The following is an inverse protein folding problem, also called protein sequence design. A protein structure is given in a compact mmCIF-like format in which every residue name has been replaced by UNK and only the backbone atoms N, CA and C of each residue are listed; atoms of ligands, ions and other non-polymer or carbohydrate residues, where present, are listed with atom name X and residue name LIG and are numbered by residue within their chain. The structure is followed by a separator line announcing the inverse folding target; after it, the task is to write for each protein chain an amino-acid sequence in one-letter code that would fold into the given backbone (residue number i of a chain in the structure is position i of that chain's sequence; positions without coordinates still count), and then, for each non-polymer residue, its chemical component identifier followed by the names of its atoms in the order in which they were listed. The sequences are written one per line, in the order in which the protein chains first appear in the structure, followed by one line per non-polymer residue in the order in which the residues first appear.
data_IF_491411779600
#
_entry.id   IF_491411779600
#
_cell.length_a   1.000
_cell.length_b   1.000
_cell.length_c   1.000
_cell.angle_alpha   90.00
_cell.angle_beta   90.00
_cell.angle_gamma   90.00
#
_symmetry.space_group_name_H-M   'P 1'
#
loop_
_entity.id
_entity.type
_entity.pdbx_description
1 polymer ?
#
# COMPACT_ATOMS: atom_id res chain seq x y z
N UNK A 1 13.20 5.14 20.81
CA UNK A 1 11.97 6.21 21.46
C UNK A 1 12.43 5.33 23.02
N UNK A 2 11.63 4.25 23.32
CA UNK A 2 11.33 3.81 25.30
C UNK A 2 12.43 4.04 25.78
N UNK A 3 13.72 4.07 25.32
CA UNK A 3 15.37 4.11 26.26
C UNK A 3 15.51 5.81 26.26
N UNK A 4 14.90 6.64 25.75
CA UNK A 4 15.15 7.71 25.92
C UNK A 4 14.08 8.58 26.53
N UNK A 5 12.32 8.11 25.97
CA UNK A 5 11.29 8.78 26.93
C UNK A 5 11.13 8.25 27.73
N UNK A 6 11.63 7.21 28.53
CA UNK A 6 11.54 6.54 29.63
C UNK A 6 9.79 5.59 29.86
N UNK A 7 8.96 5.61 29.04
CA UNK A 7 7.71 4.82 28.40
C UNK A 7 8.21 3.68 29.71
N UNK A 8 7.74 3.21 29.93
CA UNK A 8 7.89 1.69 30.37
C UNK A 8 6.03 1.04 29.60
N UNK A 9 6.39 -0.25 29.26
CA UNK A 9 5.20 -0.51 28.51
C UNK A 9 4.56 -1.57 29.72
N UNK A 10 2.95 -1.61 29.95
CA UNK A 10 2.29 -2.66 30.70
C UNK A 10 2.56 -3.90 29.55
N UNK A 11 2.94 -5.07 31.09
CA UNK A 11 2.80 -6.30 29.90
C UNK A 11 1.29 -6.90 30.40
N UNK A 12 0.76 -7.06 29.07
CA UNK A 12 -0.49 -7.63 29.39
C UNK A 12 -0.74 -8.77 29.77
N UNK A 13 -1.09 -9.79 30.69
CA UNK A 13 -1.20 -11.19 31.26
C UNK A 13 -2.40 -11.55 30.73
N UNK A 14 -3.61 -10.87 30.99
CA UNK A 14 -5.07 -10.97 30.45
C UNK A 14 -4.90 -11.91 29.13
N UNK A 15 -5.92 -13.30 28.70
CA UNK A 15 -5.77 -13.87 27.84
C UNK A 15 -6.53 -13.06 26.70
N UNK A 16 -7.67 -12.75 27.17
CA UNK A 16 -8.72 -12.21 26.54
C UNK A 16 -8.49 -11.03 25.70
N UNK A 17 -7.87 -10.18 26.36
CA UNK A 17 -7.26 -8.71 26.23
C UNK A 17 -6.13 -9.57 25.43
N UNK A 18 -5.45 -10.28 25.53
CA UNK A 18 -4.19 -10.43 24.46
C UNK A 18 -4.81 -11.47 23.16
N UNK A 19 -5.63 -11.74 23.32
CA UNK A 19 -6.66 -12.68 22.08
C UNK A 19 -7.15 -11.74 21.02
N UNK A 20 -7.81 -10.61 21.54
CA UNK A 20 -8.57 -9.70 21.01
C UNK A 20 -7.68 -8.36 20.62
N UNK A 21 -6.72 -8.29 20.99
CA UNK A 21 -5.22 -7.05 20.34
C UNK A 21 -4.59 -8.13 19.52
N UNK A 22 -4.36 -9.62 19.81
CA UNK A 22 -3.60 -9.90 18.71
C UNK A 22 -4.82 -10.50 17.42
N UNK A 23 -6.17 -10.66 17.25
CA UNK A 23 -6.79 -10.32 15.93
C UNK A 23 -7.22 -9.49 15.72
N UNK A 24 -6.64 -8.13 16.21
CA UNK A 24 -6.54 -6.51 15.95
C UNK A 24 -5.32 -6.42 15.00
N UNK A 25 -4.08 -6.81 15.35
CA UNK A 25 -3.37 -6.91 14.30
C UNK A 25 -2.59 -7.02 13.32
N UNK A 26 -2.12 -6.06 12.58
CA UNK A 26 -2.20 -6.54 10.67
C UNK A 26 -0.52 -5.92 10.49
N UNK A 27 -0.40 -6.41 9.11
CA UNK A 27 1.10 -5.98 8.66
C UNK A 27 0.75 -5.03 7.96
N UNK A 28 1.97 -4.81 7.17
CA UNK A 28 1.89 -3.74 6.22
C UNK A 28 1.31 -4.27 4.91
N UNK A 29 0.07 -3.38 4.27
CA UNK A 29 -0.74 -3.36 2.86
C UNK A 29 0.70 -3.66 1.99
N UNK A 30 0.45 -4.89 0.87
CA UNK A 30 0.82 -4.34 -0.08
C UNK A 30 0.50 -5.38 -1.17
N UNK A 31 -0.02 -4.78 -2.72
CA UNK A 31 -1.17 -5.16 -3.37
C UNK A 31 -0.52 -4.46 -4.79
N UNK A 32 -0.62 -5.26 -6.41
CA UNK A 32 -0.90 -4.49 -7.72
C UNK A 32 -2.01 -4.47 -8.02
N UNK A 33 -2.51 -3.15 -7.85
CA UNK A 33 -3.73 -2.47 -8.17
C UNK A 33 -3.71 -2.81 -9.98
N UNK A 34 -2.90 -2.51 -10.56
CA UNK A 34 -2.80 -2.71 -12.37
C UNK A 34 -1.45 -2.96 -12.68
N UNK A 35 -1.71 -3.65 -13.31
CA UNK A 35 -0.49 -4.89 -13.84
C UNK A 35 0.39 -4.51 -14.56
N UNK A 36 0.15 -3.26 -15.48
CA UNK A 36 0.94 -2.72 -16.77
C UNK A 36 0.71 -1.04 -16.57
N UNK A 37 1.89 -0.58 -17.02
CA UNK A 37 2.15 0.59 -17.66
C UNK A 37 3.29 1.30 -18.16
N UNK A 38 2.77 2.03 -19.03
CA UNK A 38 4.16 2.38 -19.87
C UNK A 38 3.98 4.14 -19.72
N UNK A 39 4.47 4.98 -19.66
CA UNK A 39 4.58 6.26 -19.70
C UNK A 39 4.71 7.16 -21.27
N UNK A 40 3.88 8.28 -21.26
CA UNK A 40 4.14 8.89 -22.27
C UNK A 40 4.17 10.79 -21.96
N UNK A 41 5.49 10.82 -22.22
CA UNK A 41 5.57 12.21 -21.88
C UNK A 41 7.05 12.60 -22.48
N UNK A 42 7.34 14.40 -22.86
CA UNK A 42 8.45 14.65 -23.42
C UNK A 42 9.66 14.42 -23.44
N UNK A 43 10.00 13.28 -22.05
CA UNK A 43 11.07 13.39 -21.38
C UNK A 43 11.70 11.60 -22.05
N UNK A 44 10.60 11.44 -23.04
CA UNK A 44 10.87 10.25 -23.55
C UNK A 44 11.08 9.87 -25.09
N UNK A 45 12.52 9.19 -25.05
CA UNK A 45 12.42 9.32 -26.62
C UNK A 45 11.31 8.24 -27.41
N UNK A 46 10.83 7.60 -26.67
CA UNK A 46 9.39 6.96 -27.07
C UNK A 46 8.26 8.05 -27.01
N UNK A 47 8.31 9.51 -27.04
CA UNK A 47 7.34 10.32 -26.94
C UNK A 47 5.91 9.67 -27.83
N UNK A 48 5.15 9.99 -27.75
CA UNK A 48 4.28 9.96 -28.82
C UNK A 48 3.03 11.05 -28.74
N UNK A 49 3.27 12.00 -29.71
CA UNK A 49 2.01 13.39 -29.14
C UNK A 49 0.37 12.97 -29.27
N UNK A 50 0.25 12.02 -30.61
CA UNK A 50 -1.09 11.57 -30.47
C UNK A 50 -1.64 10.78 -29.40
N UNK A 51 -0.79 10.23 -28.70
CA UNK A 51 -1.13 9.19 -27.28
C UNK A 51 -1.22 10.38 -26.01
N UNK A 52 -2.18 10.18 -25.01
CA UNK A 52 -2.53 10.76 -23.93
C UNK A 52 -1.21 10.74 -23.71
N UNK A 53 -0.78 11.96 -22.69
CA UNK A 53 0.34 12.40 -22.23
C UNK A 53 0.51 11.61 -20.58
N UNK A 54 1.08 10.69 -20.17
CA UNK A 54 1.07 9.94 -18.82
C UNK A 54 2.77 10.22 -18.47
N UNK A 55 2.66 10.30 -16.94
CA UNK A 55 3.65 10.21 -16.09
C UNK A 55 3.82 8.85 -15.07
N UNK A 56 5.10 8.22 -15.00
CA UNK A 56 5.20 7.52 -14.22
C UNK A 56 6.10 8.04 -12.63
N UNK A 57 5.66 7.81 -11.44
CA UNK A 57 6.36 8.20 -10.74
C UNK A 57 6.46 6.79 -9.53
N UNK A 58 7.80 6.88 -8.56
CA UNK A 58 7.37 5.88 -7.80
C UNK A 58 7.88 6.78 -6.16
N UNK A 59 6.85 7.07 -5.33
CA UNK A 59 6.78 7.81 -4.24
C UNK A 59 6.84 6.51 -3.05
N UNK A 60 7.58 6.89 -1.75
CA UNK A 60 7.75 6.13 -0.65
C UNK A 60 7.74 7.12 0.47
N UNK A 61 7.45 6.93 1.63
CA UNK A 61 7.07 8.07 3.13
C UNK A 61 8.04 8.00 3.71
N UNK A 62 8.89 8.69 3.70
CA UNK A 62 9.56 8.81 4.82
C UNK A 62 9.14 8.20 6.30
N UNK A 63 9.95 7.27 6.25
CA UNK A 63 9.86 6.56 7.77
C UNK A 63 8.67 6.69 8.50
N UNK A 64 7.76 5.78 7.53
CA UNK A 64 6.03 6.07 8.31
C UNK A 64 6.10 5.06 9.24
N UNK A 65 6.73 4.48 9.94
CA UNK A 65 6.62 3.53 11.44
C UNK A 65 7.80 4.50 12.44
N UNK A 66 8.62 5.21 12.09
CA UNK A 66 9.30 6.16 12.68
C UNK A 66 7.89 7.21 13.24
N UNK A 67 7.32 8.17 11.97
CA UNK A 67 6.07 8.71 12.44
C UNK A 67 4.82 8.56 12.91
N UNK A 68 4.87 6.80 12.96
CA UNK A 68 3.69 6.39 13.65
C UNK A 68 4.04 6.07 15.34
N UNK A 69 5.31 5.85 15.70
CA UNK A 69 5.98 5.85 16.48
C UNK A 69 5.97 7.10 17.50
N UNK A 70 5.63 8.11 17.00
CA UNK A 70 5.82 9.33 17.33
C UNK A 70 4.17 9.57 17.52
N UNK A 71 3.53 9.30 17.38
CA UNK A 71 2.22 9.34 17.64
C UNK A 71 1.69 9.01 19.41
N UNK A 72 0.94 10.13 19.35
CA UNK A 72 -0.17 8.75 20.96
C UNK A 72 -0.53 7.87 20.67
N UNK A 73 0.27 6.90 21.50
CA UNK A 73 0.07 5.14 21.51
C UNK A 73 -0.45 4.47 22.93
N UNK A 74 -1.47 3.74 22.84
CA UNK A 74 -1.32 3.36 24.11
C UNK A 74 -0.26 2.71 24.86
N UNK A 75 0.00 2.89 25.93
CA UNK A 75 1.42 2.16 26.74
C UNK A 75 0.74 1.41 27.77
N UNK A 76 -0.22 1.56 28.23
CA UNK A 76 -0.84 0.58 29.77
C UNK A 76 -2.31 1.44 30.13
N UNK A 77 -2.94 0.56 31.14
CA UNK A 77 -4.60 1.30 31.53
C UNK A 77 -5.21 0.46 30.76
N UNK A 78 -4.94 -1.29 30.23
CA UNK A 78 -5.62 -1.86 29.28
C UNK A 78 -6.91 -2.40 30.12
N UNK A 79 -8.02 -1.78 30.62
CA UNK A 79 -9.02 -2.14 30.90
C UNK A 79 -10.24 -2.23 29.82
N UNK A 80 -11.23 -3.48 30.36
CA UNK A 80 -12.50 -3.46 29.62
C UNK A 80 -13.46 -2.11 30.11
N UNK A 81 -14.34 -1.65 28.80
CA UNK A 81 -15.05 -0.71 28.82
C UNK A 81 -16.64 -0.98 28.27
N UNK A 82 -17.66 -0.47 28.87
CA UNK A 82 -18.82 -0.15 28.71
C UNK A 82 -19.13 -0.02 27.02
N UNK A 83 -20.00 -1.27 26.18
CA UNK A 83 -20.16 -0.78 24.56
C UNK A 83 -20.61 0.07 24.45
N UNK A 84 -21.47 1.13 25.12
CA UNK A 84 -22.43 2.40 24.90
C UNK A 84 -21.25 3.54 25.32
N UNK A 85 -19.87 3.12 25.51
CA UNK A 85 -19.30 4.38 25.83
C UNK A 85 -18.66 5.23 24.63
N UNK A 86 -18.74 6.54 24.43
CA UNK A 86 -18.78 7.31 23.55
C UNK A 86 -17.21 7.33 23.06
N UNK A 87 -16.70 6.82 21.93
CA UNK A 87 -15.58 6.29 21.39
C UNK A 87 -14.82 7.96 21.07
N UNK A 88 -15.60 8.97 20.33
CA UNK A 88 -15.10 10.13 19.79
C UNK A 88 -14.44 10.83 20.27
N UNK A 89 -13.24 10.50 21.25
CA UNK A 89 -12.57 11.56 21.84
C UNK A 89 -11.23 11.90 21.04
N UNK A 90 -10.36 13.02 21.37
CA UNK A 90 -9.58 13.90 20.76
C UNK A 90 -8.68 12.79 20.05
N UNK A 91 -7.60 12.79 19.27
CA UNK A 91 -6.81 12.13 18.99
C UNK A 91 -4.91 12.00 19.65
N UNK A 92 -5.53 13.18 20.89
CA UNK A 92 -4.45 13.44 21.68
C UNK A 92 -4.84 13.75 22.89
N UNK A 93 -6.07 12.26 23.20
CA UNK A 93 -6.64 12.26 24.50
C UNK A 93 -5.56 11.20 25.10
N UNK A 94 -5.44 11.60 26.68
CA UNK A 94 -4.81 10.65 27.33
C UNK A 94 -5.19 9.03 27.05
N UNK A 95 -6.28 8.92 27.29
CA UNK A 95 -7.35 7.32 26.37
C UNK A 95 -7.40 6.87 25.34
N UNK A 96 -7.82 5.83 24.98
CA UNK A 96 -7.43 5.70 23.77
C UNK A 96 -8.48 3.96 23.61
N UNK A 97 -9.63 3.47 22.77
CA UNK A 97 -10.26 2.80 22.35
C UNK A 97 -9.69 1.78 20.90
N UNK A 98 -9.76 0.43 21.60
CA UNK A 98 -9.65 -0.51 20.22
C UNK A 98 -10.78 -1.53 20.63
N UNK A 99 -11.53 -1.03 19.44
CA UNK A 99 -13.15 -1.48 19.22
C UNK A 99 -13.31 -2.82 18.72
N UNK A 100 -14.27 -3.28 18.68
CA UNK A 100 -14.98 -4.96 18.11
C UNK A 100 -16.22 -4.14 17.27
N UNK A 101 -16.02 -3.77 15.58
CA UNK A 101 -17.00 -3.43 14.60
C UNK A 101 -17.43 -4.00 13.87
N UNK A 102 -19.05 -3.85 13.08
CA UNK A 102 -19.28 -4.65 12.31
C UNK A 102 -19.32 -3.10 11.11
N UNK A 103 -18.87 -3.24 9.72
CA UNK A 103 -18.64 -2.41 8.83
C UNK A 103 -19.30 -3.20 7.69
N UNK A 104 -20.48 -2.41 7.45
CA UNK A 104 -21.28 -1.99 5.77
C UNK A 104 -20.17 -1.71 5.00
N UNK A 105 -19.79 -1.81 3.68
CA UNK A 105 -19.04 -1.28 2.78
C UNK A 105 -20.07 -0.93 1.62
N UNK A 106 -20.28 0.51 1.38
CA UNK A 106 -21.14 0.65 0.08
C UNK A 106 -20.66 0.54 -0.97
N UNK A 107 -21.77 -0.03 -1.97
CA UNK A 107 -21.33 -0.54 -3.42
C UNK A 107 -20.94 0.78 -4.17
N UNK A 108 -21.20 1.75 -3.85
CA UNK A 108 -20.98 3.03 -4.63
C UNK A 108 -19.56 3.52 -4.25
N UNK A 109 -18.91 3.39 -3.40
CA UNK A 109 -17.58 3.17 -3.18
C UNK A 109 -16.47 2.52 -3.99
N UNK A 110 -17.35 1.65 -4.19
CA UNK A 110 -16.31 -0.07 -5.07
C UNK A 110 -15.02 0.90 -5.96
N UNK A 111 -15.57 1.95 -6.73
CA UNK A 111 -14.72 1.62 -8.14
C UNK A 111 -13.51 2.74 -7.16
N UNK A 112 -14.05 3.58 -6.01
CA UNK A 112 -13.04 4.88 -5.45
C UNK A 112 -12.04 4.15 -4.29
N UNK A 113 -12.57 2.92 -4.04
CA UNK A 113 -11.84 2.43 -3.15
C UNK A 113 -11.10 1.19 -3.76
N UNK A 114 -11.63 1.03 -5.01
CA UNK A 114 -11.49 -0.83 -6.16
C UNK A 114 -9.41 -0.71 -5.63
N UNK A 115 -8.91 0.36 -5.58
CA UNK A 115 -6.93 0.40 -5.36
C UNK A 115 -6.68 0.09 -4.45
N UNK A 116 -7.09 1.13 -3.06
CA UNK A 116 -6.81 0.68 -1.86
C UNK A 116 -8.22 0.21 -1.39
N UNK A 117 -8.79 -0.74 -1.18
CA UNK A 117 -9.59 -1.17 0.18
C UNK A 117 -9.48 -0.55 1.27
N UNK A 118 -10.08 -0.01 2.50
CA UNK A 118 -10.04 0.16 4.07
C UNK A 118 -10.11 -0.91 4.55
N UNK A 119 -9.67 -1.34 5.82
CA UNK A 119 -9.89 -2.09 6.75
C UNK A 119 -9.68 -3.66 6.10
N UNK A 120 -8.45 -3.99 5.56
CA UNK A 120 -7.96 -5.24 5.29
C UNK A 120 -7.75 -6.27 6.27
N UNK A 121 -8.58 -7.36 5.46
CA UNK A 121 -8.44 -8.74 6.26
C UNK A 121 -7.75 -9.69 6.13
N UNK A 122 -7.01 -10.38 6.96
CA UNK A 122 -6.47 -11.92 7.18
C UNK A 122 -7.74 -13.00 6.60
N UNK A 123 -7.03 -13.39 5.02
CA UNK A 123 -7.96 -14.60 4.52
C UNK A 123 -7.42 -15.50 3.86
N UNK A 124 -7.82 -16.52 3.60
CA UNK A 124 -7.60 -17.34 2.71
C UNK A 124 -8.42 -17.14 1.17
N UNK A 125 -7.48 -16.98 0.51
CA UNK A 125 -8.15 -16.76 -1.32
C UNK A 125 -8.33 -17.91 -2.01
N UNK A 126 -9.11 -18.16 -2.67
CA UNK A 126 -9.22 -19.90 -3.56
C UNK A 126 -9.38 -20.69 -2.46
N UNK A 127 -8.57 -21.89 -3.25
CA UNK A 127 -8.20 -22.79 -2.78
C UNK A 127 -7.03 -22.94 -1.84
N UNK A 128 -6.24 -22.31 -1.59
CA UNK A 128 -5.37 -22.03 -0.68
C UNK A 128 -5.34 -21.60 0.34
N UNK A 129 -4.60 -22.55 1.17
CA UNK A 129 -4.44 -22.99 2.72
C UNK A 129 -3.81 -21.84 3.60
N UNK A 130 -3.26 -20.61 2.82
CA UNK A 130 -2.47 -20.01 3.12
C UNK A 130 -3.16 -18.45 3.16
N UNK A 131 -3.36 -17.99 4.56
CA UNK A 131 -3.60 -16.86 4.78
C UNK A 131 -2.95 -15.68 4.44
N UNK A 132 -3.68 -14.84 3.94
CA UNK A 132 -2.96 -13.53 3.66
C UNK A 132 -3.49 -12.29 4.15
N UNK A 133 -3.07 -11.40 4.28
CA UNK A 133 -3.50 -9.81 4.31
C UNK A 133 -4.17 -8.87 3.23
N UNK A 134 -5.46 -9.15 3.26
CA UNK A 134 -6.22 -8.75 1.69
C UNK A 134 -6.69 -7.38 1.68
N UNK A 135 -6.60 -6.06 1.13
CA UNK A 135 -7.50 -5.47 0.95
C UNK A 135 -8.72 -5.58 0.40
N UNK A 136 -10.06 -5.54 0.75
CA UNK A 136 -11.38 -6.23 0.27
C UNK A 136 -11.79 -5.26 0.91
N UNK A 137 -13.28 -5.18 -0.47
CA UNK A 137 -14.35 -4.42 -0.36
C UNK A 137 -15.68 -5.24 0.49
N UNK A 138 -15.36 -6.50 0.95
CA UNK A 138 -16.55 -7.10 1.91
C UNK A 138 -17.08 -6.27 2.79
N UNK A 139 -18.28 -6.07 3.67
CA UNK A 139 -18.55 -6.23 4.64
C UNK A 139 -17.94 -6.89 5.69
N UNK A 140 -17.05 -6.50 6.66
CA UNK A 140 -16.25 -6.69 7.46
C UNK A 140 -16.89 -7.08 8.99
N UNK A 141 -16.94 -8.30 9.77
CA UNK A 141 -17.37 -8.59 10.53
C UNK A 141 -16.68 -9.13 11.69
N UNK A 142 -16.87 -8.67 13.13
CA UNK A 142 -16.59 -8.70 14.31
C UNK A 142 -14.83 -7.97 13.77
N UNK A 143 -15.11 -7.06 13.69
CA UNK A 143 -13.50 -6.63 13.09
C UNK A 143 -12.62 -5.25 14.49
N UNK A 144 -11.84 -6.07 14.80
CA UNK A 144 -10.80 -4.81 15.73
C UNK A 144 -9.77 -4.02 14.78
N UNK A 145 -10.01 -2.73 15.19
CA UNK A 145 -9.56 -2.20 14.77
C UNK A 145 -9.26 -0.88 16.37
N UNK A 146 -8.42 0.15 15.94
CA UNK A 146 -8.07 1.29 17.02
C UNK A 146 -8.86 2.67 16.48
N UNK A 147 -9.55 3.39 17.68
CA UNK A 147 -10.73 4.11 17.71
C UNK A 147 -10.10 5.61 15.86
N UNK A 148 -8.92 5.82 16.16
CA UNK A 148 -7.97 6.54 15.62
C UNK A 148 -8.18 6.09 13.90
N UNK A 149 -8.00 5.14 13.87
CA UNK A 149 -7.99 4.64 13.17
C UNK A 149 -9.61 4.08 12.03
N UNK A 150 -10.63 3.78 13.23
CA UNK A 150 -12.01 3.80 12.25
C UNK A 150 -12.29 5.31 12.47
N UNK A 151 -11.95 6.30 13.37
CA UNK A 151 -12.73 7.78 12.59
C UNK A 151 -11.94 8.13 11.21
N UNK A 152 -11.12 7.70 10.68
CA UNK A 152 -10.06 7.72 9.75
C UNK A 152 -11.03 6.93 8.12
N UNK A 153 -11.29 6.06 8.85
CA UNK A 153 -12.26 5.23 7.77
C UNK A 153 -14.17 5.74 7.56
N UNK A 154 -14.58 5.94 8.72
CA UNK A 154 -15.44 7.03 9.03
C UNK A 154 -15.31 8.56 7.89
N UNK A 155 -14.36 8.87 8.11
CA UNK A 155 -14.36 10.08 7.68
C UNK A 155 -14.13 10.11 6.03
N UNK A 156 -13.50 8.31 5.64
CA UNK A 156 -13.41 8.18 4.00
C UNK A 156 -14.76 7.73 3.37
N UNK A 157 -15.20 7.88 4.27
CA UNK A 157 -16.61 6.63 3.34
C UNK A 157 -17.92 8.06 3.95
N UNK A 158 -17.88 8.83 5.03
CA UNK A 158 -18.85 9.80 5.00
C UNK A 158 -18.76 11.03 4.31
N UNK A 159 -19.06 11.10 3.00
CA UNK A 159 -20.28 11.67 2.29
C UNK A 159 -21.38 11.44 2.20
N UNK A 160 -21.79 10.07 2.77
CA UNK A 160 -22.78 8.99 2.17
C UNK A 160 -23.14 8.54 3.67
N UNK A 161 -24.56 8.25 3.80
CA UNK A 161 -25.02 7.21 5.07
C UNK A 161 -24.34 5.63 5.12
N UNK A 162 -23.76 5.63 5.72
CA UNK A 162 -23.73 3.62 6.29
C UNK A 162 -24.54 4.00 7.01
N UNK A 163 -25.86 3.31 6.49
CA UNK A 163 -27.13 2.96 7.91
C UNK A 163 -26.98 2.27 8.78
N UNK A 164 -26.41 2.52 9.78
CA UNK A 164 -26.25 1.91 11.54
C UNK A 164 -26.79 1.23 11.61
N UNK A 165 -27.51 0.19 11.64
CA UNK A 165 -29.15 -0.13 12.46
C UNK A 165 -28.95 0.03 13.51
N UNK A 166 -29.69 0.51 14.19
CA UNK A 166 -29.43 1.15 15.97
C UNK A 166 -28.17 2.21 16.50
N UNK A 167 -28.29 3.76 16.76
CA UNK A 167 -28.17 4.41 17.05
C UNK A 167 -27.15 5.43 16.45
N UNK A 168 -27.52 6.52 16.92
CA UNK A 168 -26.38 7.56 15.55
C UNK A 168 -25.59 8.50 16.36
N UNK A 169 -24.70 8.57 15.90
CA UNK A 169 -23.62 9.73 16.40
C UNK A 169 -23.57 10.90 14.91
N UNK A 170 -23.37 12.26 15.27
CA UNK A 170 -22.51 13.12 14.18
C UNK A 170 -21.62 12.73 14.48
N UNK A 171 -20.61 12.55 13.74
CA UNK A 171 -18.91 12.35 14.12
C UNK A 171 -18.41 13.39 12.86
N UNK A 172 -18.11 14.45 13.34
CA UNK A 172 -16.80 15.46 12.63
C UNK A 172 -15.44 14.73 12.47
N UNK A 173 -14.62 15.40 11.82
CA UNK A 173 -13.37 15.17 11.31
C UNK A 173 -12.13 15.44 12.77
N UNK A 174 -10.96 14.80 12.91
CA UNK A 174 -10.31 14.50 11.36
C UNK A 174 -8.89 13.63 11.80
N UNK A 175 -8.20 12.95 11.55
CA UNK A 175 -6.83 12.48 11.51
C UNK A 175 -6.63 11.54 10.07
N UNK A 176 -5.36 11.56 9.57
CA UNK A 176 -5.20 11.10 8.39
C UNK A 176 -4.20 10.21 7.86
N UNK A 177 -4.40 10.12 6.44
CA UNK A 177 -3.15 8.94 5.59
C UNK A 177 -3.06 10.21 3.95
N UNK A 178 -2.42 10.91 4.50
CA UNK A 178 -3.18 12.26 3.74
C UNK A 178 -1.77 12.46 2.55
N UNK A 179 -0.66 11.63 2.60
CA UNK A 179 -0.24 11.02 1.12
C UNK A 179 -1.29 10.25 0.21
N UNK A 180 -1.65 9.95 0.57
CA UNK A 180 -2.49 9.46 -0.79
C UNK A 180 -3.52 10.30 -1.11
N UNK A 181 -4.31 11.02 -0.07
CA UNK A 181 -5.23 11.82 0.07
C UNK A 181 -5.24 12.85 -0.55
N UNK A 182 -3.62 13.86 -0.64
CA UNK A 182 -3.13 14.11 -1.43
C UNK A 182 -3.25 14.36 -2.74
N UNK A 183 -2.65 13.02 -3.32
CA UNK A 183 -2.29 12.07 -4.30
C UNK A 183 -4.26 12.71 -5.41
N UNK A 184 -4.98 12.07 -4.46
CA UNK A 184 -6.67 11.87 -4.53
C UNK A 184 -7.24 13.04 -4.96
N UNK A 185 -6.91 14.07 -4.05
CA UNK A 185 -8.08 15.08 -3.89
C UNK A 185 -6.67 16.19 -5.25
N UNK A 186 -5.67 16.44 -5.41
CA UNK A 186 -5.02 16.81 -6.54
C UNK A 186 -5.44 16.06 -8.10
N UNK A 187 -5.18 15.15 -8.06
CA UNK A 187 -5.20 14.32 -9.03
C UNK A 187 -6.82 13.84 -9.67
N UNK A 188 -7.38 13.76 -8.85
CA UNK A 188 -8.75 12.66 -8.74
C UNK A 188 -8.67 11.60 -9.71
N UNK A 189 -9.36 11.46 -10.72
CA UNK A 189 -9.38 10.57 -11.59
C UNK A 189 -8.56 10.28 -12.70
N UNK A 190 -7.11 11.58 -12.84
CA UNK A 190 -6.32 11.87 -13.85
C UNK A 190 -4.87 10.87 -13.13
N UNK A 191 -5.19 10.01 -12.04
CA UNK A 191 -4.08 9.11 -11.48
C UNK A 191 -5.10 7.67 -11.08
N UNK A 192 -3.77 6.33 -11.45
CA UNK A 192 -4.29 5.46 -11.33
C UNK A 192 -2.95 4.59 -10.31
N UNK A 193 -3.52 3.70 -9.25
CA UNK A 193 -2.11 3.05 -8.58
C UNK A 193 -1.95 1.87 -9.10
N UNK A 194 -0.90 1.58 -9.31
CA UNK A 194 -0.28 0.87 -9.74
C UNK A 194 0.04 -0.48 -8.86
N UNK A 195 0.67 -0.06 -7.95
CA UNK A 195 1.73 -1.01 -7.26
C UNK A 195 1.65 -0.11 -5.64
N UNK A 196 1.54 -0.91 -4.45
CA UNK A 196 2.19 -0.39 -3.47
C UNK A 196 2.59 -1.52 -2.32
N UNK A 197 3.49 -1.36 -1.54
CA UNK A 197 3.76 -1.71 -0.73
C UNK A 197 4.13 -1.17 0.90
N UNK A 198 3.24 -1.27 1.61
CA UNK A 198 3.32 -0.23 3.37
C UNK A 198 3.49 1.20 2.77
N UNK A 199 4.82 1.60 2.99
CA UNK A 199 5.26 2.96 2.29
C UNK A 199 5.53 3.49 1.26
N UNK A 200 5.50 2.66 0.25
CA UNK A 200 5.98 2.41 -1.11
C UNK A 200 4.32 2.78 -2.08
N UNK A 201 4.39 3.57 -3.02
CA UNK A 201 3.43 3.70 -3.82
C UNK A 201 4.12 3.81 -5.42
N UNK A 202 3.38 3.25 -6.52
CA UNK A 202 3.93 3.19 -7.90
C UNK A 202 2.75 3.82 -8.60
N UNK A 203 2.73 4.92 -9.20
CA UNK A 203 1.42 5.60 -9.28
C UNK A 203 1.43 6.09 -11.36
N UNK A 204 0.66 5.57 -12.20
CA UNK A 204 0.06 6.17 -13.22
C UNK A 204 -0.61 8.03 -12.80
N UNK A 205 0.12 8.92 -13.73
CA UNK A 205 -0.49 10.19 -14.34
C UNK A 205 -0.60 10.74 -15.61
N UNK A 206 -1.87 11.43 -15.60
CA UNK A 206 -2.26 11.53 -17.16
C UNK A 206 -2.54 13.44 -16.83
N UNK A 207 -1.78 14.29 -16.97
CA UNK A 207 -1.63 15.45 -16.76
C UNK A 207 -0.35 15.68 -17.92
N UNK A 208 -0.02 17.05 -18.35
CA UNK A 208 0.71 17.87 -19.04
C UNK A 208 2.07 17.59 -18.74
N UNK A 209 2.25 18.09 -17.53
CA UNK A 209 3.54 18.01 -16.90
C UNK A 209 3.40 17.65 -15.05
N UNK A 210 3.56 16.35 -14.72
CA UNK A 210 3.74 16.06 -13.40
C UNK A 210 4.43 16.48 -12.60
N UNK A 211 5.78 16.66 -13.24
CA UNK A 211 7.04 17.69 -12.26
C UNK A 211 6.57 19.03 -12.00
N UNK A 212 5.90 19.65 -12.91
CA UNK A 212 5.50 20.92 -13.05
C UNK A 212 4.04 21.02 -11.77
N UNK A 213 3.10 20.89 -12.36
CA UNK A 213 2.18 20.39 -11.18
C UNK A 213 2.71 19.89 -9.83
N UNK A 214 3.14 19.36 -9.31
CA UNK A 214 3.97 18.92 -8.08
C UNK A 214 4.78 20.08 -7.28
N UNK A 215 5.27 20.61 -8.22
CA UNK A 215 6.06 22.44 -7.92
C UNK A 215 5.40 23.23 -7.15
N UNK A 216 4.47 23.36 -6.46
CA UNK A 216 4.09 24.40 -5.73
C UNK A 216 4.34 23.43 -4.68
N UNK A 217 3.95 22.33 -4.36
CA UNK A 217 3.44 21.32 -3.27
C UNK A 217 4.80 20.62 -2.47
N UNK A 218 5.79 20.98 -3.32
CA UNK A 218 7.18 20.80 -2.41
C UNK A 218 7.65 20.70 -1.12
N UNK A 219 7.72 22.06 -0.71
CA UNK A 219 7.49 22.62 0.90
C UNK A 219 6.79 22.08 1.40
N UNK A 220 5.55 21.61 1.24
CA UNK A 220 4.43 21.21 2.04
C UNK A 220 4.63 19.38 2.32
N UNK A 221 4.58 18.61 1.13
CA UNK A 221 4.61 17.21 0.86
C UNK A 221 6.13 16.44 0.06
N UNK A 222 6.82 17.03 0.29
CA UNK A 222 7.99 16.31 -1.19
C UNK A 222 9.27 16.64 -0.37
N UNK A 223 10.17 15.21 0.24
CA UNK A 223 11.53 15.41 0.45
C UNK A 223 12.38 15.61 -1.10
N UNK A 224 12.47 16.55 -1.85
CA UNK A 224 13.56 16.58 -3.18
C UNK A 224 14.88 16.52 -2.12
N UNK A 225 15.25 16.05 -1.51
CA UNK A 225 17.14 16.33 -0.37
C UNK A 225 18.19 15.36 -1.22
N UNK A 226 17.49 14.30 -2.02
CA UNK A 226 18.25 13.40 -2.61
C UNK A 226 18.64 13.69 -4.31
N UNK A 227 17.66 14.39 -4.96
CA UNK A 227 18.02 14.69 -6.09
C UNK A 227 19.42 15.43 -6.58
N UNK A 228 19.71 15.19 -8.01
CA UNK A 228 20.97 16.27 -8.28
C UNK A 228 20.51 17.66 -8.43
N UNK A 229 21.71 18.98 -7.68
CA UNK A 229 21.86 19.72 -8.00
C UNK A 229 21.15 20.75 -9.29
N UNK A 230 21.32 19.10 -10.29
CA UNK A 230 21.61 20.26 -11.80
C UNK A 230 20.40 19.60 -12.13
N UNK A 231 18.85 18.89 -11.71
CA UNK A 231 17.71 18.40 -11.65
C UNK A 231 17.00 18.36 -12.97
N UNK A 232 16.75 18.01 -13.69
CA UNK A 232 15.62 18.35 -15.05
C UNK A 232 14.45 19.26 -14.71
N UNK A 233 13.63 19.11 -13.64
CA UNK A 233 12.79 20.09 -13.38
C UNK A 233 13.24 21.41 -12.62
N UNK A 234 14.33 21.64 -12.04
CA UNK A 234 14.76 22.86 -11.34
C UNK A 234 14.43 22.31 -9.98
N UNK A 235 14.07 21.64 -9.20
CA UNK A 235 13.24 21.17 -8.02
C UNK A 235 14.65 21.40 -6.88
N UNK A 236 14.43 22.66 -5.93
CA UNK A 236 14.83 23.00 -4.68
C UNK A 236 15.06 21.58 -3.99
N UNK A 237 16.52 21.57 -3.04
CA UNK A 237 17.06 20.20 -1.88
C UNK A 237 16.00 20.41 -0.65
N UNK A 238 15.34 20.01 -0.44
CA UNK A 238 14.43 20.49 0.99
C UNK A 238 13.71 19.30 1.54
N UNK A 239 13.02 19.26 3.09
CA UNK A 239 12.68 18.85 3.96
C UNK A 239 13.36 17.20 4.08
N UNK A 240 15.21 17.12 4.00
CA UNK A 240 15.38 15.75 4.24
C UNK A 240 15.46 14.82 5.09
N UNK A 241 14.80 13.73 4.98
CA UNK A 241 14.39 12.68 5.93
C UNK A 241 13.23 13.57 6.64
N UNK A 242 12.39 14.42 6.58
CA UNK A 242 11.77 15.02 7.40
C UNK A 242 10.29 13.69 7.34
N UNK A 243 10.02 13.11 8.45
CA UNK A 243 8.84 12.22 8.98
C UNK A 243 7.78 12.69 7.67
N UNK A 244 6.42 11.79 7.26
CA UNK A 244 5.71 11.74 7.00
C UNK A 244 5.84 12.01 4.82
N UNK A 245 6.55 13.06 4.83
CA UNK A 245 7.39 13.37 3.27
C UNK A 245 7.10 12.50 2.47
N UNK A 246 6.30 12.83 1.19
CA UNK A 246 7.32 11.38 -0.10
C UNK A 246 8.69 12.18 -0.62
N UNK A 247 9.60 10.90 -0.69
CA UNK A 247 10.60 11.26 -1.43
C UNK A 247 10.14 10.27 -2.64
N UNK A 248 11.03 10.53 -4.07
CA UNK A 248 10.68 9.91 -5.02
C UNK A 248 12.14 9.27 -4.80
N UNK A 249 11.26 7.52 -4.97
CA UNK A 249 12.62 6.56 -4.60
C UNK A 249 13.43 6.98 -6.45
N UNK A 250 13.02 7.20 -7.51
CA UNK A 250 13.99 7.39 -8.83
C UNK A 250 14.76 9.04 -8.26
N UNK A 251 14.99 9.82 -7.64
CA UNK A 251 15.36 11.15 -7.37
C UNK A 251 15.74 11.84 -8.64
N UNK A 252 14.59 12.02 -9.66
CA UNK A 252 14.07 12.62 -10.50
C UNK A 252 14.59 12.15 -11.33
N UNK A 253 15.37 10.85 -11.52
CA UNK A 253 15.04 9.95 -13.15
C UNK A 253 13.37 9.14 -13.48
N UNK A 254 13.43 9.92 -14.86
CA UNK A 254 12.23 9.39 -15.26
C UNK A 254 12.09 7.75 -15.34
N UNK A 255 10.45 6.99 -14.92
CA UNK A 255 10.31 5.51 -14.78
C UNK A 255 9.44 5.75 -16.06
N UNK A 256 9.99 4.75 -17.41
CA UNK A 256 9.25 4.86 -18.68
C UNK A 256 8.31 3.36 -18.57
N UNK A 257 8.41 2.48 -17.93
CA UNK A 257 7.93 1.29 -18.31
C UNK A 257 7.91 0.60 -16.58
N UNK A 258 6.54 -0.01 -15.77
CA UNK A 258 6.49 -0.96 -14.92
C UNK A 258 5.33 -1.90 -15.41
N UNK A 259 6.07 -2.94 -14.79
CA UNK A 259 5.56 -4.55 -14.77
C UNK A 259 5.08 -4.89 -13.84
N UNK A 260 3.65 -5.17 -12.94
CA UNK A 260 3.84 -6.16 -12.19
C UNK A 260 2.54 -7.40 -11.94
N UNK A 261 3.55 -8.03 -11.59
CA UNK A 261 3.05 -9.49 -11.34
C UNK A 261 2.07 -9.76 -10.14
N UNK A 262 2.29 -9.81 -9.22
CA UNK A 262 1.48 -9.78 -7.63
C UNK A 262 2.37 -8.51 -6.51
N UNK A 263 1.69 -8.83 -5.18
CA UNK A 263 2.41 -8.06 -4.36
C UNK A 263 3.65 -8.35 -4.28
N UNK A 264 4.77 -7.77 -3.68
CA UNK A 264 6.05 -8.06 -3.79
C UNK A 264 6.99 -8.53 -5.22
N UNK A 265 6.44 -8.37 -6.06
CA UNK A 265 7.24 -9.32 -7.48
C UNK A 265 6.56 -8.11 -8.74
N UNK A 266 7.54 -7.15 -8.83
CA UNK A 266 7.49 -6.32 -10.16
C UNK A 266 8.31 -6.06 -10.61
N UNK A 267 8.75 -5.35 -11.80
CA UNK A 267 9.84 -4.67 -12.37
C UNK A 267 9.67 -3.43 -12.88
N UNK A 268 10.63 -2.62 -12.91
CA UNK A 268 10.68 -1.03 -14.06
C UNK A 268 11.82 -1.47 -14.48
N UNK A 269 11.31 0.20 -15.48
CA UNK A 269 12.80 0.61 -16.53
C UNK A 269 12.92 2.24 -15.82
N UNK A 270 14.02 2.83 -15.66
CA UNK A 270 14.08 4.35 -15.00
C UNK A 270 15.56 4.56 -16.24
N UNK A 271 15.02 5.05 -17.09
CA UNK A 271 16.16 5.14 -18.24
C UNK A 271 16.61 3.65 -18.58
N UNK A 272 17.90 4.02 -18.75
CA UNK A 272 18.99 2.74 -18.57
C UNK A 272 18.95 1.78 -17.31
N UNK A 273 18.25 1.57 -16.50
CA UNK A 273 18.51 1.05 -15.38
C UNK A 273 17.14 0.18 -15.34
N UNK A 274 17.07 -1.12 -15.31
CA UNK A 274 16.50 -2.27 -14.87
C UNK A 274 16.24 -2.44 -13.44
N UNK A 275 15.19 -2.26 -12.83
CA UNK A 275 14.95 -2.59 -11.63
C UNK A 275 13.85 -3.99 -11.27
N UNK A 276 14.53 -5.28 -10.74
CA UNK A 276 13.37 -6.27 -10.60
C UNK A 276 13.34 -6.29 -9.05
N UNK A 277 11.92 -6.42 -8.30
CA UNK A 277 11.76 -7.01 -7.16
C UNK A 277 10.86 -8.11 -7.20
N UNK A 278 11.41 -9.50 -6.64
CA UNK A 278 10.91 -10.64 -6.61
C UNK A 278 11.00 -11.24 -5.24
N UNK A 279 9.78 -11.34 -4.21
CA UNK A 279 10.26 -11.63 -2.89
C UNK A 279 10.34 -13.10 -2.82
N UNK A 280 11.14 -13.53 -2.40
CA UNK A 280 12.16 -15.15 -1.92
C UNK A 280 12.87 -15.54 -3.29
N UNK A 281 12.98 -14.88 -4.60
CA UNK A 281 13.93 -15.37 -5.48
C UNK A 281 15.44 -14.96 -5.15
N UNK A 282 16.54 -15.27 -5.52
CA UNK A 282 17.87 -15.15 -5.10
C UNK A 282 18.59 -13.70 -5.66
N UNK A 283 18.96 -12.84 -5.27
CA UNK A 283 19.66 -11.96 -6.50
C UNK A 283 20.54 -12.54 -7.11
N UNK A 284 21.17 -13.48 -7.57
CA UNK A 284 22.14 -13.97 -8.50
C UNK A 284 20.76 -14.63 -9.48
N UNK A 285 19.73 -14.62 -9.23
CA UNK A 285 18.52 -15.23 -10.45
C UNK A 285 18.01 -13.39 -10.73
N UNK A 286 17.56 -12.89 -9.75
CA UNK A 286 17.06 -11.56 -9.97
C UNK A 286 17.93 -10.46 -11.21
N UNK A 287 19.43 -10.61 -11.31
CA UNK A 287 20.68 -10.26 -11.94
C UNK A 287 20.16 -10.36 -13.45
N UNK A 288 19.76 -11.82 -13.54
CA UNK A 288 19.47 -12.52 -15.12
C UNK A 288 17.75 -12.39 -15.41
N UNK A 289 17.20 -11.68 -14.93
CA UNK A 289 15.82 -11.04 -16.14
C UNK A 289 15.66 -10.07 -16.03
N UNK A 290 15.25 -9.67 -16.82
CA UNK A 290 14.94 -8.52 -17.98
C UNK A 290 13.52 -7.94 -17.62
N UNK A 291 12.92 -6.75 -17.88
CA UNK A 291 11.40 -6.64 -18.28
C UNK A 291 10.90 -7.61 -19.06
N UNK A 292 11.25 -7.89 -20.45
CA UNK A 292 10.86 -9.03 -21.37
C UNK A 292 10.28 -10.17 -20.77
N UNK A 293 11.25 -10.71 -19.73
CA UNK A 293 10.41 -12.23 -18.81
C UNK A 293 9.73 -11.46 -17.60
N UNK A 294 9.72 -10.32 -17.24
CA UNK A 294 7.89 -10.01 -16.67
C UNK A 294 6.96 -9.71 -17.37
N UNK A 295 7.05 -9.09 -19.03
CA UNK A 295 6.16 -8.82 -20.03
C UNK A 295 5.60 -10.11 -20.51
N UNK A 296 6.33 -11.05 -20.57
CA UNK A 296 6.22 -12.14 -21.44
C UNK A 296 5.49 -13.38 -20.01
N UNK A 297 5.79 -13.25 -18.55
CA UNK A 297 4.94 -13.32 -17.78
C UNK A 297 3.63 -13.19 -17.59
N UNK A 298 3.31 -11.55 -18.19
CA UNK A 298 2.00 -11.64 -17.66
C UNK A 298 1.22 -11.83 -18.91
N UNK A 299 1.52 -11.52 -20.10
CA UNK A 299 0.51 -11.74 -21.59
C UNK A 299 0.77 -12.80 -21.42
N UNK A 300 1.72 -14.11 -21.61
CA UNK A 300 1.59 -15.12 -22.02
C UNK A 300 1.11 -16.44 -21.18
N UNK A 301 0.58 -15.65 -19.70
CA UNK A 301 -0.16 -15.81 -18.43
C UNK A 301 0.93 -17.49 -18.21
N UNK A 302 2.47 -17.14 -18.44
CA UNK A 302 3.12 -18.81 -17.97
C UNK A 302 3.77 -18.21 -16.37
N UNK A 303 4.51 -19.66 -15.95
CA UNK A 303 5.15 -19.15 -14.55
C UNK A 303 6.63 -19.86 -15.25
N UNK A 304 7.31 -19.12 -14.51
CA UNK A 304 8.91 -19.69 -14.67
C UNK A 304 9.42 -20.02 -13.52
N UNK A 305 10.35 -20.96 -13.20
CA UNK A 305 10.92 -21.93 -12.77
C UNK A 305 12.49 -21.49 -12.49
N UNK A 306 13.09 -20.99 -11.59
CA UNK A 306 14.52 -21.26 -11.55
C UNK A 306 15.17 -22.03 -10.96
N UNK A 307 16.43 -22.78 -10.39
CA UNK A 307 17.19 -23.28 -9.57
C UNK A 307 18.03 -22.10 -8.79
N UNK A 308 17.51 -22.47 -7.19
CA UNK A 308 18.38 -21.79 -6.35
C UNK A 308 18.71 -22.72 -5.25
N UNK A 309 19.80 -22.39 -4.95
CA UNK A 309 20.57 -22.65 -3.74
C UNK A 309 20.22 -22.09 -2.59
N UNK A 310 20.23 -22.35 -1.14
CA UNK A 310 20.01 -21.79 -0.11
C UNK A 310 20.93 -22.49 1.35
N UNK A 311 21.08 -21.65 2.02
CA UNK A 311 21.35 -22.67 3.26
C UNK A 311 20.36 -22.84 3.61
N UNK A 312 20.07 -23.93 4.73
CA UNK A 312 19.21 -24.17 5.49
C UNK A 312 19.51 -25.48 6.92
N UNK A 313 19.17 -25.11 8.04
CA UNK A 313 18.59 -25.48 8.95
C UNK A 313 17.59 -26.44 9.38
N UNK A 314 17.61 -28.09 9.96
CA UNK A 314 16.63 -28.74 10.05
C UNK A 314 17.25 -29.58 11.55
N UNK A 315 17.03 -29.62 12.73
CA UNK A 315 17.29 -30.08 13.74
C UNK A 315 18.61 -29.68 14.05
N UNK A 316 19.17 -28.50 13.88
CA UNK A 316 20.58 -27.92 14.16
C UNK A 316 21.37 -28.63 13.12
N UNK A 317 21.25 -29.39 12.34
CA UNK A 317 22.50 -29.83 10.89
C UNK A 317 21.21 -28.95 9.90
N UNK A 318 22.68 -28.27 9.25
CA UNK A 318 23.05 -27.44 8.53
C UNK A 318 23.12 -27.80 7.21
N UNK A 319 22.61 -27.69 5.97
CA UNK A 319 22.53 -27.98 4.93
C UNK A 319 22.58 -26.89 3.95
N UNK A 320 23.53 -27.31 2.69
CA UNK A 320 23.29 -26.29 1.31
C UNK A 320 21.52 -27.24 0.48
N UNK A 321 20.81 -26.25 0.79
CA UNK A 321 19.54 -27.04 -0.46
C UNK A 321 19.39 -26.26 -1.76
N UNK A 322 19.23 -27.13 -3.01
CA UNK A 322 18.86 -26.52 -4.25
C UNK A 322 17.02 -26.68 -4.12
N UNK A 323 16.74 -25.78 -4.68
CA UNK A 323 15.45 -25.96 -4.75
C UNK A 323 15.15 -25.34 -6.26
N UNK A 324 14.77 -25.90 -7.64
CA UNK A 324 13.49 -25.53 -8.15
C UNK A 324 12.24 -24.57 -7.84
N UNK A 325 12.68 -23.50 -8.06
CA UNK A 325 11.11 -22.51 -7.35
C UNK A 325 10.63 -21.59 -8.66
N UNK A 326 9.25 -21.41 -8.31
CA UNK A 326 8.67 -20.57 -9.35
C UNK A 326 9.00 -18.86 -8.72
N UNK A 327 9.85 -18.20 -10.10
CA UNK A 327 11.01 -17.17 -9.59
C UNK A 327 9.69 -15.97 -10.41
N UNK A 328 8.33 -16.63 -11.39
CA UNK A 328 7.99 -15.80 -11.52
C UNK A 328 6.68 -16.00 -11.89
N UNK A 329 5.30 -15.67 -11.85
CA UNK A 329 4.36 -16.30 -11.94
C UNK A 329 2.77 -15.16 -12.30
N UNK A 330 2.59 -15.15 -13.59
CA UNK A 330 1.33 -14.37 -13.76
C UNK A 330 0.01 -14.66 -12.76
N UNK A 331 0.03 -14.92 -11.65
CA UNK A 331 -0.66 -15.01 -10.54
C UNK A 331 -0.89 -14.32 -9.12
N UNK A 332 -1.28 -13.37 -9.45
CA UNK A 332 -2.03 -12.92 -7.87
C UNK A 332 -3.26 -13.18 -7.50
N UNK A 333 -2.78 -13.41 -6.08
CA UNK A 333 -4.37 -14.04 -4.95
C UNK A 333 -5.08 -12.68 -4.15
N UNK A 334 -4.51 -11.48 -4.03
CA UNK A 334 -4.98 -10.70 -3.26
C UNK A 334 -5.61 -9.45 -3.69
N UNK A 335 -5.94 -9.97 -5.47
CA UNK A 335 -7.34 -9.27 -6.36
C UNK A 335 -7.28 -10.00 -7.75
N UNK A 336 -8.72 -9.80 -8.28
CA UNK A 336 -8.80 -10.46 -9.11
C UNK A 336 -8.51 -9.92 -10.36
N UNK A 337 -8.24 -10.68 -11.32
CA UNK A 337 -7.90 -10.19 -12.90
C UNK A 337 -8.48 -10.08 -13.34
N UNK A 338 -8.29 -9.37 -14.55
CA UNK A 338 -9.33 -8.72 -15.95
C UNK A 338 -9.07 -9.66 -16.83
N UNK A 339 -9.96 -9.89 -17.71
CA UNK A 339 -9.59 -10.57 -18.65
C UNK A 339 -8.52 -9.88 -19.70
N UNK A 340 -8.25 -8.91 -19.45
CA UNK A 340 -6.91 -7.91 -20.36
C UNK A 340 -5.70 -7.89 -19.86
N UNK A 341 -5.54 -9.22 -18.43
CA UNK A 341 -4.11 -9.13 -17.68
C UNK A 341 -3.69 -7.83 -16.30
N UNK A 342 -4.47 -7.24 -17.90
CA UNK A 342 -3.43 -5.42 -16.56
C UNK A 342 -4.08 -5.13 -15.90
N UNK A 343 -6.07 -5.09 -15.59
CA UNK A 343 -6.40 -4.85 -14.65
C UNK A 343 -6.66 -5.19 -13.65
N UNK A 344 -7.44 -4.65 -12.59
CA UNK A 344 -7.84 -6.03 -11.40
C UNK A 344 -8.20 -5.24 -10.54
N UNK A 345 -9.36 -6.05 -9.84
CA UNK A 345 -10.63 -5.84 -8.85
C UNK A 345 -10.43 -6.30 -7.69
N UNK A 346 -10.69 -5.26 -6.51
CA UNK A 346 -10.64 -5.78 -5.03
C UNK A 346 -11.95 -6.57 -4.92
N UNK A 347 -11.46 -7.99 -4.58
CA UNK A 347 -12.62 -9.13 -3.97
C UNK A 347 -13.60 -8.54 -3.19
N UNK A 348 -14.59 -8.48 -3.31
CA UNK A 348 -15.82 -7.69 -2.81
C UNK A 348 -17.00 -6.75 -4.04
N UNK A 349 -15.78 -6.60 -4.92
CA UNK A 349 -16.29 -5.47 -5.72
C UNK A 349 -17.89 -5.49 -6.77
N UNK A 350 -18.81 -4.87 -6.80
CA UNK A 350 -19.36 -5.14 -7.46
C UNK A 350 -19.86 -5.33 -8.36
N UNK A 351 -19.03 -5.38 -9.17
CA UNK A 351 -18.69 -5.51 -10.97
C UNK A 351 -18.55 -7.24 -10.77
N UNK A 352 -17.63 -7.72 -9.37
CA UNK A 352 -17.33 -9.39 -9.48
C UNK A 352 -18.63 -10.05 -9.11
N UNK A 353 -19.67 -9.34 -8.32
CA UNK A 353 -21.59 -10.20 -8.25
C UNK A 353 -22.07 -9.78 -9.78
N UNK A 354 -21.65 -10.19 -10.60
CA UNK A 354 -22.41 -9.99 -12.52
C UNK A 354 -21.35 -11.18 -13.43
N UNK A 355 -19.79 -11.49 -12.60
CA UNK A 355 -19.23 -12.72 -13.31
C UNK A 355 -19.54 -13.76 -12.24
#
# INVERSE_FOLDING_TARGET
MLKYTKIELELLTDFDKIAFIRAGIRGGVSQCSNRYAKANNQYLTSYDETKCKSFLAYFDANNLYGWAMSQYLPVGGFEWVDPDTNFNIPDTSEYGFILEVDLKYPDELHDLHSDLPLCPKNICVGNTKNIKLVPNLNNKTKYKIHYRNLKQCLKLVFGKTMENIEKRVNVKLLTHWENRNYILKKFGDKTKLLYTDTDSFIYQFFTDNLYDDLKPDLMAWFDTSNYPPDNLFGYPKINKKKLEYFKDENNGDILEEFVGLRSKMYAFTVGEKFVAKAKGVNKSVTKKLELGNYKSCLFNKNIQHHNMYRFRSIKHTIFTQEINKTSLSYQDTKRYILPNQIDTLAWGHYKLRKL
#
